data_IF_186458215237
#
_entry.id   IF_186458215237
#
_cell.length_a   1.000
_cell.length_b   1.000
_cell.length_c   1.000
_cell.angle_alpha   90.00
_cell.angle_beta   90.00
_cell.angle_gamma   90.00
#
_symmetry.space_group_name_H-M   'P 1'
#
loop_
_entity.id
_entity.type
_entity.pdbx_description
1 polymer ?
#
# COMPACT_ATOMS: atom_id res chain seq x y z
N UNK A 1 -21.79 0.62 14.13
CA UNK A 1 -21.44 -0.43 13.87
C UNK A 1 -23.02 -0.61 13.12
N UNK A 2 -22.47 -0.84 11.71
CA UNK A 2 -23.74 -1.93 10.77
C UNK A 2 -24.36 -3.47 10.58
N UNK A 3 -24.95 -3.94 11.26
CA UNK A 3 -24.99 -5.20 11.25
C UNK A 3 -25.59 -5.91 10.00
N UNK A 4 -25.25 -6.43 9.12
CA UNK A 4 -25.97 -7.32 8.10
C UNK A 4 -26.82 -8.72 8.46
N UNK A 5 -27.68 -8.59 7.86
CA UNK A 5 -28.41 -9.67 8.18
C UNK A 5 -28.13 -11.15 8.10
N UNK A 6 -28.33 -12.06 9.14
CA UNK A 6 -27.54 -13.39 9.32
C UNK A 6 -27.70 -14.02 8.52
N UNK A 7 -28.95 -14.23 7.93
CA UNK A 7 -29.08 -14.73 6.46
C UNK A 7 -28.07 -14.58 5.33
N UNK A 8 -27.61 -13.56 5.18
CA UNK A 8 -26.79 -13.66 4.30
C UNK A 8 -25.29 -14.27 4.54
N UNK A 9 -25.14 -14.36 5.66
CA UNK A 9 -24.20 -15.20 6.37
C UNK A 9 -24.12 -16.49 6.34
N UNK A 10 -25.09 -17.52 6.34
CA UNK A 10 -25.64 -18.58 6.54
C UNK A 10 -26.09 -19.23 5.48
N UNK A 11 -26.69 -18.71 4.87
CA UNK A 11 -27.72 -19.00 3.72
C UNK A 11 -27.42 -18.95 2.19
N UNK A 12 -26.35 -18.22 2.04
CA UNK A 12 -25.97 -17.57 0.65
C UNK A 12 -24.60 -18.66 0.11
N UNK A 13 -25.08 -20.11 -0.14
CA UNK A 13 -24.17 -20.97 -0.37
C UNK A 13 -23.64 -20.72 -2.10
N UNK A 14 -24.61 -20.38 -2.77
CA UNK A 14 -23.80 -19.92 -3.95
C UNK A 14 -23.46 -18.92 -4.26
N UNK A 15 -23.06 -17.56 -3.30
CA UNK A 15 -22.38 -16.05 -3.23
C UNK A 15 -20.92 -16.06 -3.57
N UNK A 16 -20.64 -16.00 -4.76
CA UNK A 16 -19.33 -15.94 -5.33
C UNK A 16 -18.29 -14.87 -4.79
N UNK A 17 -19.54 -13.36 -5.22
CA UNK A 17 -18.63 -11.58 -5.05
C UNK A 17 -19.68 -11.29 -3.73
N UNK A 18 -19.07 -10.93 -3.36
CA UNK A 18 -19.33 -9.93 -1.89
C UNK A 18 -18.88 -8.46 -1.69
N UNK A 19 -19.45 -7.44 -2.06
CA UNK A 19 -18.81 -6.18 -1.82
C UNK A 19 -19.78 -4.98 -1.58
N UNK A 20 -19.33 -4.59 0.18
CA UNK A 20 -19.69 -3.57 0.85
C UNK A 20 -19.11 -2.71 0.89
N UNK A 21 -19.94 -1.44 0.56
CA UNK A 21 -19.47 0.40 0.89
C UNK A 21 -20.12 0.46 2.34
N UNK A 22 -19.43 1.22 2.98
CA UNK A 22 -19.71 1.74 4.20
C UNK A 22 -19.32 3.52 4.35
N UNK A 23 -20.26 4.20 5.30
CA UNK A 23 -20.18 5.56 5.21
C UNK A 23 -18.86 6.37 5.56
N UNK A 24 -17.56 5.69 5.73
CA UNK A 24 -16.43 5.50 6.48
C UNK A 24 -15.84 5.00 7.43
N UNK A 25 -14.69 4.88 7.49
CA UNK A 25 -14.13 4.09 8.70
C UNK A 25 -14.40 4.10 9.99
N UNK A 26 -14.38 5.64 9.95
CA UNK A 26 -14.76 6.20 11.68
C UNK A 26 -16.62 6.28 11.62
N UNK A 27 -17.17 5.91 11.17
CA UNK A 27 -18.86 6.01 10.78
C UNK A 27 -19.13 4.05 10.40
N UNK A 28 -18.87 3.78 10.71
CA UNK A 28 -19.14 2.38 9.81
C UNK A 28 -18.00 1.21 10.62
N UNK A 29 -18.05 0.58 11.99
CA UNK A 29 -17.78 -0.91 12.49
C UNK A 29 -18.43 -1.66 11.47
N UNK A 30 -17.75 -2.85 10.89
CA UNK A 30 -18.00 -3.89 9.90
C UNK A 30 -17.93 -5.14 11.66
N UNK A 31 -18.76 -5.55 11.86
CA UNK A 31 -19.10 -6.80 12.59
C UNK A 31 -19.56 -7.92 11.77
N UNK A 32 -18.84 -9.08 11.68
CA UNK A 32 -19.24 -10.31 11.21
C UNK A 32 -20.35 -10.91 12.95
N UNK A 33 -21.30 -11.23 12.44
CA UNK A 33 -22.52 -11.73 13.72
C UNK A 33 -21.01 -13.42 14.17
N UNK A 34 -21.52 -13.22 15.61
CA UNK A 34 -21.14 -14.64 16.23
C UNK A 34 -21.40 -15.98 15.97
N UNK A 35 -22.30 -16.57 14.91
CA UNK A 35 -22.70 -17.64 14.05
C UNK A 35 -21.96 -18.09 13.38
N UNK A 36 -21.59 -19.23 13.53
CA UNK A 36 -20.97 -20.21 12.53
C UNK A 36 -21.27 -19.29 11.06
N UNK A 37 -20.54 -18.72 10.09
CA UNK A 37 -20.44 -17.77 8.45
C UNK A 37 -19.61 -19.10 8.00
N UNK A 38 -20.46 -19.23 6.78
CA UNK A 38 -20.35 -19.94 5.95
C UNK A 38 -20.67 -19.48 4.21
N UNK A 39 -19.26 -19.34 3.34
CA UNK A 39 -19.27 -18.73 1.79
C UNK A 39 -18.31 -20.05 1.27
N UNK A 40 -18.87 -20.78 1.13
CA UNK A 40 -18.42 -22.07 0.22
C UNK A 40 -17.31 -21.48 -1.26
N UNK A 41 -18.37 -20.70 -1.13
CA UNK A 41 -18.41 -20.24 -3.08
C UNK A 41 -17.67 -18.86 -3.33
N UNK A 42 -17.55 -18.10 -2.11
CA UNK A 42 -17.01 -16.67 -2.44
C UNK A 42 -15.57 -16.69 -2.72
N UNK A 43 -15.73 -16.10 -3.64
CA UNK A 43 -14.13 -15.97 -4.17
C UNK A 43 -13.48 -14.73 -4.28
N UNK A 44 -14.68 -13.91 -4.43
CA UNK A 44 -14.39 -12.08 -4.35
C UNK A 44 -14.82 -11.35 -3.49
N UNK A 45 -14.42 -10.78 -2.03
CA UNK A 45 -14.78 -9.94 -1.29
C UNK A 45 -14.23 -8.64 -0.98
N UNK A 46 -14.90 -7.31 -1.59
CA UNK A 46 -14.31 -6.08 -1.21
C UNK A 46 -15.18 -5.41 0.03
N UNK A 47 -13.94 -4.34 0.93
CA UNK A 47 -14.92 -3.69 1.86
C UNK A 47 -14.55 -2.58 1.54
N UNK A 48 -15.25 -1.36 1.94
CA UNK A 48 -14.94 -0.03 0.98
C UNK A 48 -15.36 1.07 2.51
N UNK A 49 -14.47 2.15 3.54
CA UNK A 49 -15.03 3.41 3.80
C UNK A 49 -15.53 2.06 5.72
N UNK A 50 -15.13 1.19 5.96
CA UNK A 50 -15.30 0.34 7.10
C UNK A 50 -14.01 0.05 8.18
N UNK A 51 -14.57 0.38 9.50
CA UNK A 51 -13.80 0.02 10.73
C UNK A 51 -13.67 -1.65 10.98
N UNK A 52 -13.06 -2.44 10.98
CA UNK A 52 -12.71 -3.75 11.19
C UNK A 52 -12.01 -4.23 12.94
N UNK A 53 -11.88 -2.76 13.21
CA UNK A 53 -11.05 -2.30 14.90
C UNK A 53 -11.88 -3.47 15.87
N UNK A 54 -13.28 -3.21 15.83
CA UNK A 54 -14.08 -4.06 16.66
C UNK A 54 -14.03 -5.54 16.83
N UNK A 55 -13.27 -6.01 16.35
CA UNK A 55 -13.02 -7.61 16.72
C UNK A 55 -12.35 -8.00 15.99
N UNK A 56 -11.20 -8.41 17.07
CA UNK A 56 -9.87 -8.64 17.12
C UNK A 56 -9.41 -10.42 16.03
N UNK A 57 -10.98 -11.28 16.05
CA UNK A 57 -10.73 -12.27 15.25
C UNK A 57 -11.38 -12.06 14.30
N UNK A 58 -11.91 -10.55 13.48
CA UNK A 58 -13.07 -10.88 12.45
C UNK A 58 -11.87 -11.05 11.22
N UNK A 59 -10.59 -10.99 11.25
CA UNK A 59 -9.59 -11.77 9.88
C UNK A 59 -9.64 -13.42 10.03
N UNK A 60 -9.59 -14.04 11.68
CA UNK A 60 -9.55 -15.34 11.50
C UNK A 60 -10.95 -15.77 10.80
N UNK A 61 -11.93 -15.24 11.75
CA UNK A 61 -13.23 -15.66 10.93
C UNK A 61 -13.88 -15.74 9.94
N UNK A 62 -13.29 -14.38 9.31
CA UNK A 62 -13.70 -14.10 7.43
C UNK A 62 -12.83 -15.08 6.53
N UNK A 63 -11.57 -15.87 7.15
CA UNK A 63 -11.18 -16.32 5.99
C UNK A 63 -11.42 -17.89 6.51
N UNK A 64 -11.33 -18.42 7.75
CA UNK A 64 -12.03 -19.88 8.08
C UNK A 64 -13.52 -19.88 7.38
N UNK A 65 -13.96 -19.12 6.77
CA UNK A 65 -15.38 -18.97 6.22
C UNK A 65 -15.60 -19.17 4.99
N UNK A 66 -14.68 -18.21 4.04
CA UNK A 66 -14.11 -18.22 3.01
C UNK A 66 -13.09 -18.84 2.16
N UNK A 67 -13.40 -20.51 2.32
CA UNK A 67 -12.59 -21.43 1.78
C UNK A 67 -11.89 -21.18 0.61
N UNK A 68 -12.44 -20.35 -0.85
CA UNK A 68 -12.13 -20.50 -1.73
C UNK A 68 -12.25 -18.57 -2.25
N UNK A 69 -11.47 -17.76 -1.55
CA UNK A 69 -11.53 -16.79 -1.46
C UNK A 69 -10.21 -16.61 -2.44
N UNK A 70 -10.28 -15.67 -3.97
CA UNK A 70 -9.04 -15.82 -4.48
C UNK A 70 -8.57 -14.38 -4.64
N UNK A 71 -9.63 -13.33 -4.27
CA UNK A 71 -9.15 -11.95 -4.11
C UNK A 71 -9.75 -11.21 -3.21
N UNK A 72 -9.36 -10.48 -2.24
CA UNK A 72 -9.44 -9.86 -1.34
C UNK A 72 -9.16 -7.41 -1.44
N UNK A 73 -10.07 -7.09 -1.67
CA UNK A 73 -9.42 -5.92 -1.75
C UNK A 73 -10.34 -4.74 -0.50
N UNK A 74 -9.83 -3.83 -0.20
CA UNK A 74 -10.03 -3.02 1.24
C UNK A 74 -9.57 -1.89 1.05
N UNK A 75 -10.61 -1.22 0.56
CA UNK A 75 -10.21 0.20 0.33
C UNK A 75 -11.00 1.09 1.68
N UNK A 76 -10.16 2.44 2.40
CA UNK A 76 -10.98 3.18 3.07
C UNK A 76 -11.12 1.99 4.27
N UNK A 77 -10.38 1.43 4.77
CA UNK A 77 -10.38 0.33 6.12
C UNK A 77 -9.70 0.46 6.95
N UNK A 78 -10.19 0.40 8.30
CA UNK A 78 -8.89 0.29 9.81
C UNK A 78 -9.44 -1.14 9.73
N UNK A 79 -8.19 -1.87 9.55
CA UNK A 79 -7.95 -2.85 10.07
C UNK A 79 -6.34 -3.37 10.46
N UNK A 80 -6.66 -4.69 11.96
CA UNK A 80 -5.24 -5.36 12.10
C UNK A 80 -5.61 -6.76 11.60
N UNK A 81 -4.52 -6.88 10.32
CA UNK A 81 -4.20 -7.82 9.69
C UNK A 81 -3.20 -8.71 10.28
N UNK A 82 -3.35 -10.03 10.74
CA UNK A 82 -2.50 -11.10 10.78
C UNK A 82 -2.78 -12.45 9.70
N UNK A 83 -2.85 -12.21 8.45
CA UNK A 83 -3.16 -12.89 7.39
C UNK A 83 -2.40 -13.99 7.01
N UNK A 84 -2.34 -15.26 6.48
CA UNK A 84 -1.36 -16.51 5.48
C UNK A 84 -2.99 -16.86 5.20
N UNK A 85 -2.65 -17.08 3.69
CA UNK A 85 -3.88 -17.77 2.71
C UNK A 85 -2.84 -18.60 1.51
N UNK A 86 -2.84 -19.75 1.30
CA UNK A 86 -2.34 -20.22 0.14
C UNK A 86 -3.24 -20.29 -1.13
N UNK A 87 -4.37 -19.72 -1.10
CA UNK A 87 -5.20 -19.74 -2.02
C UNK A 87 -5.58 -18.03 -2.74
N UNK A 88 -5.61 -17.28 -1.65
CA UNK A 88 -5.11 -15.82 -2.37
C UNK A 88 -4.42 -15.36 -3.76
N UNK A 89 -4.94 -14.81 -4.82
CA UNK A 89 -4.25 -14.72 -5.64
C UNK A 89 -3.99 -12.99 -6.00
N UNK A 90 -5.05 -11.94 -5.51
CA UNK A 90 -5.00 -10.66 -5.82
C UNK A 90 -5.44 -10.26 -4.36
N UNK A 91 -4.24 -8.97 -3.78
CA UNK A 91 -4.45 -8.45 -2.39
C UNK A 91 -4.77 -6.64 -3.07
N UNK A 92 -5.33 -6.04 -2.53
CA UNK A 92 -5.57 -4.65 -2.22
C UNK A 92 -5.60 -4.36 -0.66
N UNK A 93 -5.21 -3.43 -0.39
CA UNK A 93 -5.02 -2.15 0.76
C UNK A 93 -4.89 -0.74 0.03
N UNK A 94 -5.65 -0.26 0.41
CA UNK A 94 -5.77 1.60 -0.71
C UNK A 94 -6.29 2.45 0.48
N UNK A 95 -6.09 2.99 1.29
CA UNK A 95 -6.68 4.35 2.21
C UNK A 95 -6.10 5.54 2.08
N UNK A 96 -6.89 6.28 1.72
CA UNK A 96 -7.04 7.67 0.35
C UNK A 96 -7.63 8.78 2.03
N UNK A 97 -7.89 8.44 3.05
CA UNK A 97 -8.88 9.16 4.06
C UNK A 97 -7.91 9.72 5.30
N UNK A 98 -8.30 11.12 5.48
CA UNK A 98 -7.40 11.47 6.28
C UNK A 98 -7.58 11.43 7.59
N UNK A 99 -9.01 10.76 8.21
CA UNK A 99 -9.25 11.05 9.42
C UNK A 99 -8.39 10.45 10.86
N UNK A 100 -8.32 11.04 11.24
CA UNK A 100 -7.12 10.88 12.73
C UNK A 100 -7.64 9.99 13.53
N UNK A 101 -6.87 8.61 13.64
CA UNK A 101 -6.84 7.66 14.56
C UNK A 101 -5.74 7.56 14.88
N UNK A 102 -5.11 8.25 16.62
CA UNK A 102 -4.03 7.85 17.11
C UNK A 102 -3.22 6.63 17.60
N UNK A 103 -4.48 5.78 17.22
CA UNK A 103 -3.92 4.32 17.56
C UNK A 103 -3.29 3.15 16.04
N UNK A 104 -3.26 4.18 15.36
CA UNK A 104 -2.54 3.84 13.64
C UNK A 104 -2.08 2.74 14.14
N UNK A 105 -0.65 3.98 14.54
CA UNK A 105 0.86 3.45 14.94
C UNK A 105 1.24 2.01 15.91
N UNK A 106 0.02 1.79 16.14
CA UNK A 106 0.13 0.34 17.08
C UNK A 106 -0.23 -0.81 16.28
N UNK A 107 -0.74 -0.61 15.13
CA UNK A 107 -1.42 -1.29 14.21
C UNK A 107 -0.29 -1.95 13.25
N UNK A 108 -0.66 -3.81 13.13
CA UNK A 108 -0.14 -4.28 12.15
C UNK A 108 -0.47 -5.04 11.07
N UNK A 109 0.19 -4.79 9.72
CA UNK A 109 -0.21 -5.50 8.57
C UNK A 109 0.87 -6.93 8.10
N UNK A 110 0.15 -7.91 8.65
CA UNK A 110 0.99 -9.41 8.02
C UNK A 110 0.27 -10.07 7.37
N UNK A 111 0.77 -9.90 6.35
CA UNK A 111 0.26 -10.80 4.62
C UNK A 111 1.32 -11.83 4.40
N UNK A 112 1.25 -13.52 4.62
CA UNK A 112 1.78 -14.08 3.72
C UNK A 112 0.30 -15.02 2.88
N UNK A 113 1.36 -15.33 1.56
CA UNK A 113 0.51 -15.65 0.61
C UNK A 113 1.29 -15.97 -0.44
N UNK A 114 1.72 -17.33 -0.32
CA UNK A 114 2.65 -17.87 -1.23
C UNK A 114 2.20 -17.82 -3.19
N UNK A 115 0.87 -18.23 -3.00
CA UNK A 115 0.60 -18.05 -4.22
C UNK A 115 -0.29 -16.77 -5.08
N UNK A 116 -0.01 -15.74 -4.36
CA UNK A 116 -0.28 -13.94 -4.51
C UNK A 116 0.51 -13.70 -5.31
N UNK A 117 -0.44 -13.19 -6.63
CA UNK A 117 -0.09 -12.91 -8.26
C UNK A 117 0.15 -11.33 -8.25
N UNK A 118 -1.25 -11.09 -7.84
CA UNK A 118 -0.66 -9.25 -7.70
C UNK A 118 -1.28 -8.58 -6.30
N UNK A 119 -0.31 -7.60 -6.08
CA UNK A 119 -0.28 -7.08 -4.38
C UNK A 119 -0.66 -5.24 -5.13
N UNK A 120 -1.43 -4.93 -4.33
CA UNK A 120 -1.80 -3.60 -4.46
C UNK A 120 -1.56 -3.05 -2.66
N UNK A 121 -0.50 -1.99 -2.67
CA UNK A 121 -0.74 -1.04 -1.11
C UNK A 121 -0.22 0.05 -1.17
N UNK A 122 -1.43 0.98 -1.35
CA UNK A 122 -1.35 2.40 -0.44
C UNK A 122 -1.86 2.63 0.66
N UNK A 123 -0.79 3.44 1.18
CA UNK A 123 -1.24 3.31 2.69
C UNK A 123 -0.32 4.60 3.36
N UNK A 124 -0.73 5.33 4.44
CA UNK A 124 0.16 6.16 5.03
C UNK A 124 1.53 5.83 5.54
N UNK A 125 2.03 4.88 5.64
CA UNK A 125 3.01 4.27 6.41
C UNK A 125 2.91 4.26 7.64
N UNK A 126 1.90 4.92 8.26
CA UNK A 126 1.59 5.04 10.06
C UNK A 126 1.86 3.71 10.59
N UNK A 127 1.47 2.23 9.69
CA UNK A 127 1.72 0.77 10.21
C UNK A 127 2.68 0.20 10.31
N UNK A 128 3.00 -0.60 10.80
CA UNK A 128 3.95 -1.42 10.54
C UNK A 128 3.61 -2.57 9.45
N UNK A 129 4.54 -3.07 9.12
CA UNK A 129 4.23 -4.19 7.88
C UNK A 129 4.70 -5.38 7.56
N UNK A 130 4.42 -6.85 8.07
CA UNK A 130 5.13 -8.10 7.32
C UNK A 130 4.36 -8.82 6.48
N UNK A 131 5.16 -8.17 5.15
CA UNK A 131 4.97 -9.18 3.83
C UNK A 131 5.76 -10.32 3.67
N UNK A 132 5.16 -11.16 4.05
CA UNK A 132 6.17 -12.33 3.99
C UNK A 132 5.71 -13.52 2.79
N UNK A 133 6.60 -14.53 2.28
CA UNK A 133 6.38 -15.78 1.68
C UNK A 133 5.41 -15.05 -0.06
N UNK A 134 5.99 -14.10 -0.48
CA UNK A 134 4.93 -13.71 -1.82
C UNK A 134 6.10 -13.89 -3.37
N UNK A 135 6.35 -15.41 -3.28
CA UNK A 135 7.15 -15.94 -4.00
C UNK A 135 6.46 -16.12 -5.50
N UNK A 136 5.30 -16.08 -5.46
CA UNK A 136 4.45 -16.23 -7.52
C UNK A 136 4.32 -14.28 -7.29
N UNK A 137 4.54 -13.55 -6.84
CA UNK A 137 4.35 -12.23 -6.74
C UNK A 137 4.27 -11.31 -8.43
N UNK A 138 3.99 -11.20 -9.21
CA UNK A 138 3.71 -10.47 -10.45
C UNK A 138 3.94 -9.41 -10.84
N UNK A 139 2.90 -8.85 -10.14
CA UNK A 139 2.30 -7.08 -10.28
C UNK A 139 2.60 -6.69 -8.95
N UNK A 140 3.11 -5.62 -8.52
CA UNK A 140 2.88 -5.09 -6.86
C UNK A 140 2.46 -3.43 -7.48
N UNK A 141 1.82 -2.69 -7.04
CA UNK A 141 1.59 -1.35 -7.06
C UNK A 141 1.82 -0.75 -5.62
N UNK A 142 2.53 -0.34 -5.14
CA UNK A 142 3.09 0.27 -3.76
C UNK A 142 2.87 2.04 -4.23
N UNK A 143 2.09 2.87 -2.89
CA UNK A 143 2.08 4.03 -3.15
C UNK A 143 2.07 4.33 -1.34
N UNK A 144 2.85 5.16 -1.00
CA UNK A 144 2.66 6.23 0.20
C UNK A 144 1.89 7.67 0.19
N UNK A 145 1.51 7.46 0.90
CA UNK A 145 0.63 9.31 1.87
C UNK A 145 0.62 9.66 2.69
N UNK A 146 0.65 10.90 3.11
CA UNK A 146 0.95 11.81 3.94
C UNK A 146 -0.35 12.28 4.14
N UNK A 147 -0.78 12.83 5.74
CA UNK A 147 -1.63 13.40 5.64
C UNK A 147 -1.90 14.90 5.96
N UNK A 148 -2.26 15.36 4.69
CA UNK A 148 -2.46 16.64 4.72
C UNK A 148 -3.55 17.28 5.84
N UNK A 149 -3.38 18.27 6.45
CA UNK A 149 -4.12 19.06 7.49
C UNK A 149 -5.05 19.73 6.32
N UNK A 150 -5.12 20.19 5.45
CA UNK A 150 -5.74 20.79 4.00
C UNK A 150 -6.81 20.27 3.48
N UNK A 151 -7.30 19.13 3.88
CA UNK A 151 -7.95 18.24 3.65
C UNK A 151 -8.62 19.07 1.68
N UNK A 152 -8.16 18.83 0.72
CA UNK A 152 -8.95 19.35 -1.05
C UNK A 152 -7.70 19.39 -1.70
N UNK A 153 -6.37 19.84 -1.22
CA UNK A 153 -5.28 20.07 -2.24
C UNK A 153 -4.88 18.88 -2.92
N UNK A 154 -4.45 19.06 -4.22
CA UNK A 154 -3.25 18.50 -4.51
C UNK A 154 -1.85 17.84 -3.56
N UNK A 155 -1.92 16.49 -3.68
CA UNK A 155 -0.62 16.31 -3.03
C UNK A 155 0.85 17.20 -2.91
N UNK A 156 0.95 17.72 -2.60
CA UNK A 156 2.08 18.97 -2.69
C UNK A 156 3.61 17.91 -2.01
N UNK A 157 4.53 18.61 -2.53
CA UNK A 157 6.02 17.78 -2.26
C UNK A 157 6.35 17.95 -0.59
N UNK A 158 5.89 19.97 -0.46
CA UNK A 158 6.12 20.71 0.89
C UNK A 158 5.58 19.69 1.82
N UNK A 159 4.51 19.01 2.18
CA UNK A 159 4.17 18.02 3.14
C UNK A 159 4.96 16.88 3.30
N UNK A 160 5.56 16.27 2.40
CA UNK A 160 6.48 15.22 2.78
C UNK A 160 8.18 15.93 3.36
N UNK A 161 8.52 17.36 3.18
CA UNK A 161 9.53 17.91 3.45
C UNK A 161 9.13 18.43 5.07
N UNK A 162 7.83 18.72 5.33
CA UNK A 162 6.96 18.64 6.51
C UNK A 162 7.08 17.87 7.56
N UNK A 163 7.18 16.54 7.16
CA UNK A 163 7.67 15.47 8.19
C UNK A 163 8.31 15.79 8.67
N UNK A 164 8.37 15.40 10.63
CA UNK A 164 9.68 15.29 11.57
C UNK A 164 10.61 13.88 10.88
N UNK A 165 11.95 14.35 11.00
CA UNK A 165 12.95 13.35 10.77
C UNK A 165 12.90 11.76 11.16
N UNK A 166 12.27 11.79 12.15
CA UNK A 166 12.05 10.64 12.86
C UNK A 166 10.76 9.76 12.24
N UNK A 167 9.59 10.33 11.78
CA UNK A 167 8.50 9.69 11.27
C UNK A 167 8.91 9.49 9.69
N UNK A 168 9.80 10.68 8.92
CA UNK A 168 9.98 10.37 7.43
C UNK A 168 11.09 9.33 7.79
N UNK A 169 12.11 8.97 8.18
CA UNK A 169 13.02 7.92 8.85
C UNK A 169 11.89 6.52 8.50
N UNK A 170 10.93 6.39 9.73
CA UNK A 170 10.09 5.25 9.83
C UNK A 170 9.39 5.30 8.77
N UNK A 171 9.09 6.03 7.78
CA UNK A 171 8.13 6.03 7.12
C UNK A 171 9.42 4.94 5.70
N UNK A 172 10.33 5.95 5.31
CA UNK A 172 11.57 5.42 4.68
C UNK A 172 11.34 3.85 4.87
N UNK A 173 11.78 3.56 5.88
CA UNK A 173 12.31 2.20 6.81
C UNK A 173 11.26 1.03 6.30
N UNK A 174 10.40 1.76 6.23
CA UNK A 174 8.64 0.79 6.27
C UNK A 174 8.83 0.52 4.87
N UNK A 175 9.41 1.64 3.97
CA UNK A 175 8.61 1.56 2.25
C UNK A 175 10.06 0.77 1.96
N UNK A 176 11.19 0.40 2.92
CA UNK A 176 12.16 -0.44 2.38
C UNK A 176 11.87 -1.66 2.58
N UNK A 177 11.10 -1.98 3.56
CA UNK A 177 10.43 -3.07 3.68
C UNK A 177 9.47 -3.76 2.48
N UNK A 178 8.53 -2.78 2.12
CA UNK A 178 8.20 -3.45 0.85
C UNK A 178 8.80 -3.45 -0.38
N UNK A 179 9.77 -3.21 -0.96
CA UNK A 179 10.78 -3.14 -1.97
C UNK A 179 11.29 -4.25 -1.75
N UNK A 180 11.54 -4.80 -0.39
CA UNK A 180 12.25 -6.33 -0.37
C UNK A 180 11.36 -7.18 -0.31
N UNK A 181 9.99 -7.12 -0.14
CA UNK A 181 9.01 -8.25 -0.64
C UNK A 181 8.96 -8.35 -1.65
N UNK A 182 8.29 -7.36 -2.49
CA UNK A 182 8.38 -7.33 -4.31
C UNK A 182 9.67 -7.47 -4.56
N UNK A 183 10.77 -8.20 -4.30
CA UNK A 183 12.16 -8.61 -5.43
C UNK A 183 11.72 -9.39 -6.18
N UNK A 184 10.70 -10.08 -6.62
CA UNK A 184 10.33 -11.00 -7.62
C UNK A 184 9.37 -10.86 -8.48
N UNK A 185 8.93 -9.31 -8.33
CA UNK A 185 8.11 -8.67 -9.53
C UNK A 185 8.26 -8.57 -10.94
N UNK A 186 7.99 -8.87 -12.28
CA UNK A 186 8.18 -8.40 -13.23
C UNK A 186 7.59 -7.15 -13.35
N UNK A 187 6.64 -6.39 -12.70
CA UNK A 187 6.13 -5.41 -13.24
C UNK A 187 5.74 -4.52 -11.63
N UNK A 188 6.67 -3.35 -11.36
CA UNK A 188 6.45 -2.45 -10.39
C UNK A 188 5.96 -1.04 -10.57
N UNK A 189 5.13 -0.90 -10.19
CA UNK A 189 4.49 0.45 -10.18
C UNK A 189 4.60 1.39 -8.28
N UNK A 190 5.22 2.16 -8.65
CA UNK A 190 5.10 3.37 -7.67
C UNK A 190 4.74 4.72 -7.94
N UNK A 191 2.94 3.98 -7.45
CA UNK A 191 2.11 5.54 -7.64
C UNK A 191 1.90 6.13 -6.74
N UNK A 192 2.61 6.58 -6.07
CA UNK A 192 2.54 7.91 -4.89
C UNK A 192 4.02 8.58 -5.13
N UNK A 193 3.99 10.73 -6.07
CA UNK A 193 4.94 11.03 -5.82
C UNK A 193 5.71 11.23 -4.76
N UNK A 194 5.64 11.07 -3.67
CA UNK A 194 6.48 11.41 -2.72
C UNK A 194 7.23 10.22 -2.26
N UNK A 195 7.01 8.92 -2.53
CA UNK A 195 7.57 7.68 -2.51
C UNK A 195 8.98 7.47 -2.47
N UNK A 196 9.40 8.51 -3.87
CA UNK A 196 11.02 8.72 -3.89
C UNK A 196 11.59 9.34 -3.06
N UNK A 197 10.52 10.26 -2.91
CA UNK A 197 11.19 11.64 -1.95
C UNK A 197 11.81 10.93 -0.46
N UNK A 198 10.92 10.49 0.42
CA UNK A 198 11.08 9.85 1.17
C UNK A 198 11.80 8.82 1.58
N UNK A 199 11.71 7.41 0.26
CA UNK A 199 12.62 6.51 0.27
C UNK A 199 13.85 6.71 0.13
N UNK A 200 14.30 8.01 -0.45
CA UNK A 200 15.96 8.16 -0.76
C UNK A 200 16.80 8.14 0.57
N UNK A 201 16.09 8.91 1.39
CA UNK A 201 17.14 8.90 2.82
C UNK A 201 17.26 7.23 3.47
N UNK A 202 16.68 6.34 2.68
CA UNK A 202 16.63 5.20 3.55
C UNK A 202 17.26 3.68 2.88
N UNK A 203 18.04 4.20 1.43
CA UNK A 203 18.07 3.59 0.77
C UNK A 203 19.32 2.64 1.21
N UNK A 204 20.33 3.00 2.17
CA UNK A 204 20.86 2.31 2.50
C UNK A 204 20.62 1.26 2.99
N UNK A 205 19.24 0.76 3.85
CA UNK A 205 18.83 0.10 4.23
C UNK A 205 18.85 -0.87 3.71
N UNK A 206 19.13 -1.04 2.25
CA UNK A 206 18.59 -2.18 1.26
C UNK A 206 20.31 -2.76 1.13
N UNK A 207 21.19 -2.07 1.97
CA UNK A 207 22.91 -2.42 1.49
C UNK A 207 23.27 -3.99 2.21
N UNK A 208 22.37 -5.09 2.04
CA UNK A 208 22.75 -6.53 1.52
C UNK A 208 23.30 -5.98 0.01
N UNK A 209 24.71 -6.18 -0.36
CA UNK A 209 25.19 -6.46 -1.41
C UNK A 209 24.63 -6.88 -2.54
N UNK A 210 23.32 -7.81 -2.13
CA UNK A 210 22.81 -8.82 -3.28
C UNK A 210 21.37 -8.53 -3.51
N UNK A 211 20.58 -7.42 -2.90
CA UNK A 211 19.68 -7.15 -3.54
C UNK A 211 19.41 -6.61 -4.74
N UNK A 212 18.34 -7.41 -5.66
CA UNK A 212 18.62 -7.30 -7.25
C UNK A 212 16.82 -7.46 -7.28
N UNK A 213 16.40 -6.88 -8.37
CA UNK A 213 15.20 -6.81 -9.17
C UNK A 213 15.47 -7.62 -10.26
N UNK A 214 15.87 -8.95 -10.14
CA UNK A 214 16.02 -10.12 -11.57
C UNK A 214 15.17 -10.09 -12.32
N UNK A 215 13.98 -9.89 -11.79
CA UNK A 215 12.85 -10.36 -12.86
C UNK A 215 12.14 -9.02 -13.07
N UNK A 216 12.50 -8.03 -12.79
CA UNK A 216 11.90 -6.72 -12.73
C UNK A 216 11.90 -6.58 -14.44
N UNK A 217 11.35 -5.91 -14.83
CA UNK A 217 10.61 -5.77 -16.75
C UNK A 217 10.12 -4.15 -17.31
N UNK A 218 9.23 -4.18 -15.90
CA UNK A 218 8.34 -2.66 -16.53
C UNK A 218 8.47 -2.33 -15.07
N UNK A 219 8.93 -0.90 -15.07
CA UNK A 219 8.62 0.00 -13.88
C UNK A 219 8.09 1.21 -14.37
N UNK A 220 6.85 1.41 -13.07
CA UNK A 220 6.02 2.73 -13.37
C UNK A 220 6.36 3.80 -12.09
N UNK A 221 6.72 4.55 -12.36
CA UNK A 221 6.94 5.75 -11.49
C UNK A 221 5.95 6.85 -12.06
N UNK A 222 5.33 6.67 -10.62
CA UNK A 222 5.20 8.61 -10.40
C UNK A 222 5.60 9.56 -9.45
N UNK A 223 6.27 10.58 -9.85
CA UNK A 223 7.40 11.14 -8.58
C UNK A 223 7.37 13.06 -9.24
N UNK A 224 8.20 13.57 -8.57
CA UNK A 224 8.72 14.62 -8.75
C UNK A 224 10.09 14.96 -9.32
N UNK A 225 10.29 16.21 -9.82
CA UNK A 225 11.66 16.55 -10.08
C UNK A 225 12.61 17.20 -8.96
N UNK A 226 12.94 16.65 -8.14
CA UNK A 226 13.72 16.40 -6.83
C UNK A 226 15.44 15.70 -6.83
N UNK A 227 16.51 16.35 -6.41
CA UNK A 227 17.70 15.48 -5.91
C UNK A 227 17.27 14.21 -5.41
N UNK A 228 16.95 13.65 -4.27
CA UNK A 228 16.33 12.93 -3.86
C UNK A 228 15.49 11.98 -4.66
N UNK A 229 14.32 12.23 -5.36
CA UNK A 229 13.61 11.61 -6.38
C UNK A 229 14.53 10.94 -6.93
N UNK A 230 15.58 11.63 -7.74
CA UNK A 230 16.55 11.65 -8.82
C UNK A 230 17.57 10.30 -8.89
N UNK A 231 17.96 10.50 -7.47
CA UNK A 231 18.82 10.14 -6.45
C UNK A 231 17.84 7.91 -6.50
N UNK A 232 16.63 8.54 -5.91
CA UNK A 232 16.03 7.19 -5.41
C UNK A 232 15.54 6.50 -7.28
N UNK A 233 15.75 7.27 -8.08
CA UNK A 233 15.34 6.15 -9.58
C UNK A 233 16.22 5.74 -10.02
N UNK A 234 17.55 6.02 -9.56
CA UNK A 234 18.84 6.18 -10.26
C UNK A 234 19.38 4.94 -9.69
N UNK A 235 19.08 4.84 -8.35
CA UNK A 235 19.30 3.23 -7.66
C UNK A 235 18.28 2.66 -7.93
N UNK A 236 17.07 2.28 -7.82
CA UNK A 236 15.81 1.30 -8.47
C UNK A 236 17.00 0.77 -9.76
N UNK A 237 17.01 1.96 -10.90
CA UNK A 237 17.19 1.09 -11.86
C UNK A 237 18.65 0.28 -12.06
N UNK A 238 19.84 0.94 -11.26
CA UNK A 238 20.95 0.37 -10.87
C UNK A 238 20.78 -1.25 -10.42
N UNK A 239 19.72 -1.43 -9.66
CA UNK A 239 19.70 -2.75 -8.91
C UNK A 239 18.63 -3.58 -10.14
N UNK A 240 18.13 -3.17 -11.48
CA UNK A 240 17.33 -3.46 -11.59
C UNK A 240 17.70 -3.75 -13.50
N UNK A 241 18.91 -5.29 -13.68
CA UNK A 241 19.43 -5.64 -14.49
C UNK A 241 19.14 -5.78 -15.81
N UNK A 242 17.91 -6.60 -15.86
CA UNK A 242 16.74 -6.74 -16.82
C UNK A 242 15.59 -6.00 -17.18
N UNK A 243 15.93 -4.77 -16.49
CA UNK A 243 14.58 -4.33 -17.07
C UNK A 243 14.61 -3.43 -18.30
N UNK A 244 13.32 -3.58 -18.83
CA UNK A 244 12.75 -3.71 -20.08
C UNK A 244 12.21 -1.88 -20.51
N UNK A 245 11.46 -1.40 -19.49
CA UNK A 245 10.69 -0.15 -19.61
C UNK A 245 10.50 0.60 -18.77
N UNK A 246 10.99 1.60 -18.75
CA UNK A 246 10.59 2.68 -17.34
C UNK A 246 9.38 3.59 -18.00
N UNK A 247 8.60 3.62 -17.28
CA UNK A 247 7.22 4.81 -17.28
C UNK A 247 8.00 5.63 -16.66
N UNK A 248 8.01 7.08 -15.98
CA UNK A 248 8.07 8.09 -15.91
C UNK A 248 6.68 9.17 -15.51
N UNK A 249 6.13 9.39 -14.65
CA UNK A 249 5.40 10.44 -14.96
C UNK A 249 5.44 11.76 -13.57
N UNK A 250 6.48 12.71 -14.21
CA UNK A 250 6.44 13.60 -13.62
C UNK A 250 4.92 14.60 -13.01
N UNK A 251 4.77 14.54 -11.74
CA UNK A 251 3.59 15.88 -11.39
C UNK A 251 3.99 16.84 -11.13
N UNK A 252 2.79 17.82 -11.86
CA UNK A 252 3.74 19.12 -11.48
C UNK A 252 3.51 19.65 -10.62
N UNK A 253 4.63 20.62 -9.96
CA UNK A 253 4.16 21.22 -8.24
C UNK A 253 4.13 22.77 -8.98
N UNK A 254 3.38 23.29 -8.47
CA UNK A 254 2.35 24.81 -8.24
C UNK A 254 3.86 25.31 -7.65
N UNK A 255 4.86 25.89 -8.34
CA UNK A 255 5.64 26.46 -7.89
C UNK A 255 5.23 27.90 -7.24
N UNK A 256 5.08 27.84 -5.78
CA UNK A 256 5.07 28.87 -4.79
C UNK A 256 6.62 30.20 -5.54
N UNK A 257 6.10 30.51 -6.29
CA UNK A 257 7.23 31.88 -7.04
C UNK A 257 7.43 32.61 -5.90
N UNK A 258 7.59 32.47 -4.40
CA UNK A 258 7.75 33.35 -3.31
C UNK A 258 8.59 32.09 -2.15
N UNK A 259 9.24 31.63 -2.59
CA UNK A 259 10.08 30.99 -2.00
C UNK A 259 11.02 31.01 -2.09
N UNK A 260 12.46 31.23 -1.55
CA UNK A 260 13.53 31.47 -1.79
C UNK A 260 14.30 29.95 -1.05
N UNK A 261 14.36 29.08 -1.95
CA UNK A 261 15.54 28.19 -0.85
C UNK A 261 14.87 26.58 -1.13
N UNK A 262 14.36 25.96 -1.56
CA UNK A 262 14.18 24.06 -1.76
C UNK A 262 15.31 24.30 -3.18
N UNK A 263 15.96 23.22 -2.91
CA UNK A 263 16.89 22.25 -4.46
C UNK A 263 15.68 21.72 -5.32
N UNK A 264 15.11 22.60 -5.95
CA UNK A 264 14.16 21.95 -6.79
C UNK A 264 14.98 21.95 -8.34
N UNK A 265 15.34 21.31 -8.96
CA UNK A 265 16.16 21.24 -10.10
C UNK A 265 15.64 22.32 -10.88
N UNK A 266 16.14 23.35 -10.78
CA UNK A 266 16.40 24.85 -11.33
C UNK A 266 17.43 24.91 -12.82
N UNK A 267 16.94 24.22 -13.98
CA UNK A 267 17.89 24.61 -15.00
C UNK A 267 19.22 23.53 -15.64
N UNK A 268 18.70 23.40 -16.65
CA UNK A 268 19.76 22.78 -17.87
C UNK A 268 21.30 22.61 -16.96
N UNK A 269 21.96 21.49 -17.12
CA UNK A 269 22.91 21.04 -17.35
C UNK A 269 22.86 20.01 -18.22
N UNK A 270 23.38 20.52 -19.62
CA UNK A 270 23.86 19.89 -20.71
C UNK A 270 24.90 18.47 -20.26
N UNK A 271 24.04 17.14 -20.65
CA UNK A 271 24.60 16.34 -20.77
C UNK A 271 26.17 15.89 -21.44
N UNK A 272 27.43 15.36 -21.48
CA UNK A 272 28.24 15.24 -21.95
C UNK A 272 27.77 13.97 -23.13
#
# INVERSE_FOLDING_TARGET
MIKLPDCLFTSCKSLTKFKFRGGGRDMTDFALPNIPIYFPRLKYLELTGVSLLGDENLTSKLFSSCPVLESLLLTECSVKFHFSSLILKHFKLDNYDTYDSTDEYAITVKLSAPNLTSLICKDYMSRDYSLENLSSLVTADIGMRVKDKENFAPERPKIYSELATDVREMYGARMIKFIRAVRNVTDLKLSSPGFLEVVSGSLDLLGDLNFQFCDLRFLNIVTWVSGNCMNALAYLVKISPNIQSIFLTIQQTELDTNSPGGDWIVGLSSFP
#
